data_IF_020743071433
#
_entry.id   IF_020743071433
#
_cell.length_a   1.000
_cell.length_b   1.000
_cell.length_c   1.000
_cell.angle_alpha   90.00
_cell.angle_beta   90.00
_cell.angle_gamma   90.00
#
_symmetry.space_group_name_H-M   'P 1'
#
loop_
_entity.id
_entity.type
_entity.pdbx_description
1 polymer ?
#
# COMPACT_ATOMS: atom_id res chain seq x y z
N UNK A 1 -23.65 -3.29 16.52
CA UNK A 1 -22.73 -3.57 17.86
C UNK A 1 -21.93 -1.95 18.19
N UNK A 2 -22.46 -1.50 18.54
CA UNK A 2 -21.04 -0.20 19.35
C UNK A 2 -20.94 -1.39 20.31
N UNK A 3 -19.51 -1.59 20.43
CA UNK A 3 -18.41 -1.99 21.70
C UNK A 3 -18.54 -0.37 22.28
N UNK A 4 -18.76 -0.87 23.82
CA UNK A 4 -18.83 0.18 24.87
C UNK A 4 -17.78 0.30 25.53
N UNK A 5 -17.16 -0.48 25.16
CA UNK A 5 -15.54 -0.75 25.64
C UNK A 5 -14.43 0.62 24.79
N UNK A 6 -14.09 1.28 25.75
CA UNK A 6 -13.20 2.33 25.44
C UNK A 6 -12.65 1.48 24.50
N UNK A 7 -12.12 2.28 23.38
CA UNK A 7 -11.15 1.41 22.26
C UNK A 7 -9.88 1.35 23.02
N UNK A 8 -9.18 1.55 23.50
CA UNK A 8 -8.40 1.52 23.85
C UNK A 8 -7.70 2.53 24.85
N UNK A 9 -8.43 2.80 26.25
CA UNK A 9 -7.84 3.81 27.11
C UNK A 9 -6.34 3.55 27.17
N UNK A 10 -5.63 2.43 27.18
CA UNK A 10 -4.35 2.45 26.71
C UNK A 10 -3.93 3.14 25.77
N UNK A 11 -4.28 3.91 24.82
CA UNK A 11 -3.98 5.05 23.61
C UNK A 11 -4.01 6.16 24.87
N UNK A 12 -4.81 6.28 25.52
CA UNK A 12 -5.06 7.22 26.92
C UNK A 12 -4.35 6.66 28.31
N UNK A 13 -3.30 6.84 28.57
CA UNK A 13 -3.09 6.10 29.76
C UNK A 13 -3.95 6.85 30.83
N UNK A 14 -4.85 6.62 31.60
CA UNK A 14 -5.16 7.19 33.23
C UNK A 14 -4.04 7.78 33.84
N UNK A 15 -4.47 8.64 34.17
CA UNK A 15 -3.61 9.31 35.19
C UNK A 15 -2.13 9.37 35.00
N UNK A 16 -1.44 9.90 33.69
CA UNK A 16 -0.55 10.39 33.29
C UNK A 16 -0.74 11.75 32.72
N UNK A 17 0.15 12.17 31.99
CA UNK A 17 0.19 14.14 32.21
C UNK A 17 -1.21 14.55 31.18
N UNK A 18 -1.80 13.32 30.84
CA UNK A 18 -2.79 13.33 29.65
C UNK A 18 -4.64 13.56 30.58
N UNK A 19 -4.94 14.14 30.25
CA UNK A 19 -6.24 14.22 30.71
C UNK A 19 -7.38 13.19 29.78
N UNK A 20 -7.96 12.46 29.94
CA UNK A 20 -9.08 11.39 29.67
C UNK A 20 -9.73 12.54 28.72
N UNK A 21 -10.44 12.96 27.77
CA UNK A 21 -10.77 13.34 26.58
C UNK A 21 -12.53 12.65 26.37
N UNK A 22 -13.83 13.12 26.78
CA UNK A 22 -14.82 12.63 25.98
C UNK A 22 -14.60 12.35 24.89
N UNK A 23 -15.16 10.36 24.18
CA UNK A 23 -14.84 10.02 22.66
C UNK A 23 -15.38 10.83 21.96
N UNK A 24 -14.74 11.31 21.29
CA UNK A 24 -15.52 12.10 19.98
C UNK A 24 -15.83 11.41 18.99
N UNK A 25 -16.08 9.95 18.59
CA UNK A 25 -15.57 9.41 17.65
C UNK A 25 -16.09 7.65 17.92
N UNK A 26 -16.60 7.10 17.28
CA UNK A 26 -16.40 5.80 16.79
C UNK A 26 -15.87 4.66 16.08
N UNK A 27 -15.28 4.03 16.32
CA UNK A 27 -14.82 2.59 14.98
C UNK A 27 -15.84 2.19 14.92
N UNK A 28 -15.93 1.52 13.68
CA UNK A 28 -16.70 1.00 12.92
C UNK A 28 -16.30 -0.30 11.98
N UNK A 29 -16.49 -1.38 11.55
CA UNK A 29 -16.06 -2.68 11.13
C UNK A 29 -15.99 -1.99 9.40
N UNK A 30 -15.42 -2.31 8.87
CA UNK A 30 -15.29 -2.26 7.46
C UNK A 30 -15.52 -3.58 6.72
N UNK A 31 -16.85 -4.24 6.57
CA UNK A 31 -16.68 -5.68 5.49
C UNK A 31 -16.78 -6.02 4.61
N UNK A 32 -15.93 -4.89 3.92
CA UNK A 32 -14.99 -4.97 2.31
C UNK A 32 -13.68 -5.73 2.67
N UNK A 33 -13.24 -5.43 3.81
CA UNK A 33 -12.20 -6.08 3.61
C UNK A 33 -11.70 -6.98 4.95
N UNK A 34 -11.08 -8.44 4.80
CA UNK A 34 -11.49 -9.77 5.42
C UNK A 34 -10.35 -9.50 6.58
N UNK A 35 -11.13 -9.87 7.67
CA UNK A 35 -10.37 -10.30 9.01
C UNK A 35 -9.04 -10.99 8.93
N UNK A 36 -8.08 -10.62 9.15
CA UNK A 36 -7.11 -11.32 9.42
C UNK A 36 -6.51 -12.14 10.44
N UNK A 37 -5.38 -12.93 10.37
CA UNK A 37 -4.57 -13.39 11.79
C UNK A 37 -3.23 -12.85 11.97
N UNK A 38 -2.57 -12.28 12.66
CA UNK A 38 -0.68 -11.93 12.51
C UNK A 38 -0.36 -12.03 13.97
N UNK A 39 0.94 -12.69 13.86
CA UNK A 39 1.27 -13.33 15.36
C UNK A 39 0.35 -13.82 16.15
N UNK A 40 -0.85 -14.77 15.93
CA UNK A 40 -1.57 -15.36 16.71
C UNK A 40 -2.77 -13.95 17.27
N UNK A 41 -2.61 -12.91 16.31
CA UNK A 41 -3.92 -11.81 17.25
C UNK A 41 -4.61 -11.83 15.87
N UNK A 42 -6.08 -11.64 15.89
CA UNK A 42 -7.14 -11.23 15.17
C UNK A 42 -7.33 -10.08 15.17
N UNK A 43 -7.07 -9.97 13.67
CA UNK A 43 -6.94 -8.17 13.22
C UNK A 43 -8.22 -8.15 12.46
N UNK A 44 -9.13 -7.40 12.66
CA UNK A 44 -10.39 -6.34 11.97
C UNK A 44 -10.30 -5.64 11.44
N UNK A 45 -9.88 -5.22 10.13
CA UNK A 45 -10.65 -3.71 9.19
C UNK A 45 -11.70 -2.97 9.53
N UNK A 46 -11.19 -1.52 10.70
CA UNK A 46 -11.98 -0.65 10.95
C UNK A 46 -11.89 0.73 10.37
N UNK A 47 -12.32 1.53 10.57
CA UNK A 47 -12.86 2.56 10.18
C UNK A 47 -13.31 3.62 11.69
N UNK A 48 -12.41 5.09 11.60
CA UNK A 48 -12.62 5.71 12.65
C UNK A 48 -13.60 7.09 12.45
N UNK A 49 -14.33 7.29 12.63
CA UNK A 49 -15.80 8.34 12.30
C UNK A 49 -15.99 9.55 13.44
N UNK A 50 -15.70 11.00 13.41
CA UNK A 50 -16.12 11.28 14.64
C UNK A 50 -18.00 11.68 14.34
N UNK A 51 -18.61 11.57 15.85
CA UNK A 51 -20.19 11.71 15.77
C UNK A 51 -20.67 12.96 14.61
N UNK A 52 -19.65 13.86 14.54
CA UNK A 52 -20.39 14.79 13.05
C UNK A 52 -20.53 13.92 12.30
N UNK A 53 -19.86 13.03 12.11
CA UNK A 53 -19.48 12.06 10.36
C UNK A 53 -17.97 12.72 9.64
N UNK A 54 -17.26 13.12 10.28
CA UNK A 54 -15.59 13.83 9.65
C UNK A 54 -15.00 12.62 10.11
N UNK A 55 -14.19 12.22 8.51
CA UNK A 55 -13.07 11.01 8.96
C UNK A 55 -12.26 11.20 9.74
N UNK A 56 -11.75 10.27 10.77
CA UNK A 56 -10.75 10.54 11.80
C UNK A 56 -9.42 9.72 11.20
N UNK A 57 -9.42 9.19 9.80
CA UNK A 57 -8.68 8.27 9.22
C UNK A 57 -8.27 8.57 8.06
N UNK A 58 -7.60 7.75 7.30
CA UNK A 58 -7.22 7.89 5.51
C UNK A 58 -8.20 6.64 5.17
N UNK A 59 -9.15 5.56 5.59
CA UNK A 59 -9.53 4.86 4.94
C UNK A 59 -11.18 4.91 4.76
N UNK A 60 -11.60 5.96 5.65
CA UNK A 60 -13.00 6.63 5.71
C UNK A 60 -13.21 7.47 4.21
N UNK A 61 -12.27 8.32 3.96
CA UNK A 61 -12.01 8.93 2.88
C UNK A 61 -12.21 8.48 1.18
N UNK A 62 -10.85 7.07 1.50
CA UNK A 62 -11.45 6.15 0.16
C UNK A 62 -12.28 5.40 -0.06
N UNK A 63 -13.02 5.14 1.04
CA UNK A 63 -14.47 4.24 1.14
C UNK A 63 -15.48 5.25 0.44
N UNK A 64 -15.42 6.32 1.33
CA UNK A 64 -16.63 7.26 0.38
C UNK A 64 -16.23 7.36 -1.09
N UNK A 65 -14.94 8.11 -1.63
CA UNK A 65 -14.88 8.13 -2.89
C UNK A 65 -14.77 6.45 -3.94
N UNK A 66 -14.60 5.86 -3.31
CA UNK A 66 -14.84 4.33 -3.88
C UNK A 66 -16.84 4.55 -4.26
N UNK A 67 -17.75 4.83 -3.50
CA UNK A 67 -18.82 5.17 -3.56
C UNK A 67 -19.06 5.81 -4.56
N UNK A 68 -18.66 7.07 -4.06
CA UNK A 68 -19.04 8.15 -5.46
C UNK A 68 -18.35 7.96 -6.79
N UNK A 69 -17.66 7.62 -6.84
CA UNK A 69 -16.90 6.93 -8.52
C UNK A 69 -18.00 6.04 -8.86
N UNK A 70 -18.04 4.97 -7.86
CA UNK A 70 -19.37 4.08 -8.35
C UNK A 70 -20.65 4.34 -8.99
N UNK A 71 -21.36 5.28 -7.88
CA UNK A 71 -22.57 5.83 -8.52
C UNK A 71 -22.12 6.51 -9.73
N UNK A 72 -21.46 7.91 -9.82
CA UNK A 72 -21.30 8.37 -11.03
C UNK A 72 -20.72 7.17 -12.65
N UNK A 73 -20.04 6.48 -12.11
CA UNK A 73 -19.38 5.44 -13.82
C UNK A 73 -20.81 4.61 -14.03
N UNK A 74 -21.55 3.83 -12.85
CA UNK A 74 -22.59 3.44 -12.91
C UNK A 74 -23.78 3.64 -14.06
N UNK A 75 -23.81 5.45 -13.49
CA UNK A 75 -25.34 5.88 -14.45
C UNK A 75 -24.79 6.25 -15.62
N UNK A 76 -23.54 6.30 -15.89
CA UNK A 76 -22.48 6.33 -17.17
C UNK A 76 -22.74 5.25 -18.11
N UNK A 77 -22.59 4.33 -17.61
CA UNK A 77 -21.93 3.07 -18.37
C UNK A 77 -23.57 2.80 -18.34
N UNK A 78 -24.59 2.88 -17.72
CA UNK A 78 -26.17 2.26 -18.38
C UNK A 78 -26.37 3.09 -19.77
N UNK A 79 -25.94 3.97 -20.01
CA UNK A 79 -26.35 4.75 -21.31
C UNK A 79 -26.20 3.66 -22.35
N UNK A 80 -24.53 2.47 -22.30
CA UNK A 80 -23.74 2.10 -23.03
C UNK A 80 -24.51 0.53 -23.05
N UNK A 81 -24.89 0.05 -21.86
CA UNK A 81 -24.79 -1.37 -20.89
C UNK A 81 -25.92 -0.96 -19.74
N UNK A 82 -26.97 -1.69 -20.13
CA UNK A 82 -28.34 -1.06 -19.04
C UNK A 82 -27.86 -2.54 -18.17
N UNK A 83 -26.97 -3.37 -18.05
CA UNK A 83 -27.21 -4.81 -16.84
C UNK A 83 -25.81 -3.97 -16.36
N UNK A 84 -25.17 -3.49 -16.51
CA UNK A 84 -24.41 -2.72 -15.69
C UNK A 84 -24.79 -2.28 -14.33
N UNK A 85 -24.75 -2.69 -12.98
CA UNK A 85 -25.10 -2.29 -11.75
C UNK A 85 -23.90 -1.95 -11.11
N UNK A 86 -22.93 -2.50 -11.23
CA UNK A 86 -21.40 -1.49 -10.41
C UNK A 86 -20.17 -1.53 -11.32
N UNK A 87 -19.33 -0.41 -10.61
CA UNK A 87 -18.28 -0.14 -11.64
C UNK A 87 -17.34 -0.40 -10.14
N UNK A 88 -16.42 -0.96 -10.37
CA UNK A 88 -15.48 -1.48 -8.97
C UNK A 88 -13.76 -1.00 -9.87
N UNK A 89 -13.65 -0.38 -8.49
CA UNK A 89 -12.45 0.34 -8.86
C UNK A 89 -11.01 -0.63 -8.42
N UNK A 90 -10.52 -0.99 -9.19
CA UNK A 90 -9.07 -1.97 -9.28
C UNK A 90 -7.54 -1.19 -8.57
N UNK A 91 -7.06 -2.08 -8.16
CA UNK A 91 -5.47 -0.86 -7.68
C UNK A 91 -4.19 -1.98 -8.05
N UNK A 92 -3.37 -2.41 -8.82
CA UNK A 92 -2.21 -3.42 -8.72
C UNK A 92 -0.90 -1.95 -8.34
N UNK A 93 -0.83 -1.95 -6.83
CA UNK A 93 0.51 -1.33 -6.19
C UNK A 93 1.83 -1.66 -6.93
N UNK A 94 2.80 -1.37 -6.58
CA UNK A 94 3.86 -1.71 -6.99
C UNK A 94 4.53 -0.45 -5.94
N UNK A 95 5.00 -1.69 -4.79
CA UNK A 95 5.93 -1.76 -3.45
C UNK A 95 7.33 -1.04 -3.72
N UNK A 96 8.50 -0.09 -4.10
CA UNK A 96 9.92 -0.13 -4.15
C UNK A 96 10.27 -0.48 -2.64
N UNK A 97 11.30 -0.22 -2.70
CA UNK A 97 12.18 -0.24 -1.12
C UNK A 97 13.37 -0.69 -1.66
N UNK A 98 14.17 -0.19 -0.10
CA UNK A 98 15.88 -0.08 -0.32
C UNK A 98 15.92 -1.46 0.76
N UNK A 99 16.74 -2.12 0.64
CA UNK A 99 17.60 -3.14 1.83
C UNK A 99 19.11 -2.86 2.36
N UNK A 100 19.21 -2.80 3.55
CA UNK A 100 20.16 -2.48 4.11
C UNK A 100 20.65 -3.24 4.80
N UNK A 101 22.18 -3.95 4.94
CA UNK A 101 22.74 -4.64 6.29
C UNK A 101 22.38 -4.14 7.54
N UNK A 102 21.62 -4.91 8.33
CA UNK A 102 21.75 -4.55 9.83
C UNK A 102 22.56 -4.15 10.80
N UNK A 103 23.65 -4.79 10.38
CA UNK A 103 24.86 -4.52 11.47
C UNK A 103 25.57 -3.23 10.34
N UNK A 104 25.32 -2.05 9.07
CA UNK A 104 25.70 -1.08 8.92
C UNK A 104 24.02 -0.21 9.41
N UNK A 105 23.09 -0.81 9.48
CA UNK A 105 22.14 0.09 9.97
C UNK A 105 21.99 0.59 11.24
N UNK A 106 22.81 -0.30 12.19
CA UNK A 106 22.76 -0.36 13.77
C UNK A 106 23.84 0.86 14.24
N UNK A 107 24.77 1.13 13.16
CA UNK A 107 25.84 2.12 13.20
C UNK A 107 25.61 3.36 12.37
N UNK A 108 24.59 3.43 12.06
CA UNK A 108 23.81 4.79 11.55
C UNK A 108 22.79 5.56 11.98
N UNK A 109 22.67 6.59 12.96
CA UNK A 109 21.96 6.64 14.00
C UNK A 109 20.71 7.54 12.74
N UNK A 110 21.25 8.33 11.89
CA UNK A 110 20.40 9.02 11.07
C UNK A 110 19.50 8.03 10.12
N UNK A 111 19.80 6.61 9.65
CA UNK A 111 18.99 5.34 9.40
C UNK A 111 18.04 4.78 10.31
N UNK A 112 18.65 4.95 11.39
CA UNK A 112 17.62 4.12 12.54
C UNK A 112 16.48 5.35 13.00
N UNK A 113 16.61 6.78 13.08
CA UNK A 113 15.58 7.58 13.68
C UNK A 113 14.76 7.97 12.74
N UNK A 114 15.28 7.73 11.50
CA UNK A 114 14.47 8.72 10.44
C UNK A 114 14.19 8.08 8.85
N UNK A 115 14.86 7.03 9.03
CA UNK A 115 14.69 5.84 7.85
C UNK A 115 15.70 6.32 6.54
N UNK A 116 16.20 7.45 6.76
CA UNK A 116 17.25 8.06 5.56
C UNK A 116 18.36 8.66 5.72
N UNK A 117 19.20 8.92 4.93
CA UNK A 117 20.64 9.24 5.62
C UNK A 117 20.42 10.44 5.72
N UNK A 118 21.08 11.36 6.59
CA UNK A 118 20.86 12.87 6.71
C UNK A 118 22.49 13.33 6.88
N UNK A 119 23.41 12.71 6.73
CA UNK A 119 25.03 12.83 6.91
C UNK A 119 25.76 11.42 6.16
N UNK A 120 27.06 12.17 5.73
CA UNK A 120 27.86 10.71 4.99
C UNK A 120 28.05 11.09 4.01
N UNK A 121 28.65 11.03 3.21
CA UNK A 121 29.46 10.66 1.79
C UNK A 121 27.90 10.49 0.65
N UNK A 122 28.53 10.53 -0.50
CA UNK A 122 27.97 9.66 -1.57
C UNK A 122 27.67 8.50 -1.94
N UNK A 123 26.89 7.72 -2.07
CA UNK A 123 27.27 6.45 -2.49
C UNK A 123 28.39 6.52 -3.87
N UNK A 124 29.13 5.03 -3.57
CA UNK A 124 30.19 4.84 -4.35
C UNK A 124 29.77 3.96 -5.85
N UNK A 125 28.37 3.78 -5.07
CA UNK A 125 28.10 3.13 -6.62
C UNK A 125 26.55 4.33 -7.20
N UNK A 126 26.81 4.42 -8.22
CA UNK A 126 25.32 5.14 -9.10
C UNK A 126 24.56 4.46 -9.94
N UNK A 127 23.36 5.22 -10.29
CA UNK A 127 22.40 4.47 -11.49
C UNK A 127 22.98 4.32 -12.90
N UNK A 128 24.94 4.24 -13.27
CA UNK A 128 25.17 4.48 -14.97
C UNK A 128 24.87 3.41 -15.49
N UNK A 129 23.90 3.50 -16.52
CA UNK A 129 23.21 2.80 -17.12
C UNK A 129 22.49 2.08 -16.81
N UNK A 130 21.60 2.27 -15.78
CA UNK A 130 20.56 1.28 -15.36
C UNK A 130 20.61 -0.02 -15.32
N UNK A 131 22.24 -0.22 -14.60
CA UNK A 131 22.79 -1.59 -14.70
C UNK A 131 22.34 -2.97 -13.67
N UNK A 132 22.15 -1.93 -12.38
CA UNK A 132 21.27 -2.80 -11.33
C UNK A 132 19.96 -3.13 -11.74
N UNK A 133 19.14 -2.43 -12.66
CA UNK A 133 17.92 -3.14 -12.79
C UNK A 133 17.77 -4.20 -13.67
N UNK A 134 18.55 -4.22 -14.61
CA UNK A 134 19.08 -5.42 -15.24
C UNK A 134 19.94 -6.79 -14.34
N UNK A 135 20.40 -6.59 -13.65
CA UNK A 135 21.49 -7.36 -12.40
C UNK A 135 20.34 -8.40 -12.15
N UNK A 136 21.58 -9.24 -11.58
CA UNK A 136 20.82 -10.47 -11.14
C UNK A 136 20.41 -9.83 -9.47
N UNK A 137 19.78 -10.73 -8.76
CA UNK A 137 19.23 -10.55 -8.04
C UNK A 137 20.04 -11.15 -6.73
N UNK A 138 21.09 -10.59 -5.45
CA UNK A 138 21.90 -11.37 -4.84
C UNK A 138 21.11 -11.99 -3.93
N UNK A 139 21.56 -13.91 -3.98
CA UNK A 139 21.17 -14.75 -3.51
C UNK A 139 20.69 -14.04 -2.16
N UNK A 140 20.78 -13.82 -1.66
CA UNK A 140 20.31 -13.16 0.59
C UNK A 140 19.36 -12.87 -0.05
N UNK A 141 18.82 -11.45 -0.93
CA UNK A 141 17.85 -10.60 -1.02
C UNK A 141 16.75 -11.77 -1.89
N UNK A 142 17.23 -12.85 -3.02
CA UNK A 142 16.08 -13.27 -2.95
C UNK A 142 15.58 -15.06 -1.98
N UNK A 143 16.56 -14.56 -1.05
CA UNK A 143 16.12 -15.55 0.10
C UNK A 143 15.17 -14.81 0.90
N UNK A 144 15.00 -13.64 1.31
CA UNK A 144 14.00 -12.92 2.23
C UNK A 144 13.08 -12.53 0.85
N UNK A 145 12.92 -12.29 -0.54
CA UNK A 145 12.26 -12.13 -1.16
C UNK A 145 11.02 -13.02 -1.19
N UNK A 146 11.88 -14.57 -1.00
CA UNK A 146 10.81 -15.97 -1.21
C UNK A 146 10.48 -16.14 0.03
N UNK A 147 10.64 -15.97 1.47
CA UNK A 147 10.06 -16.13 2.58
C UNK A 147 9.30 -14.86 3.06
N UNK A 148 9.61 -13.63 2.34
CA UNK A 148 7.96 -12.87 2.39
C UNK A 148 6.94 -12.99 1.11
N UNK A 149 7.40 -13.59 0.77
CA UNK A 149 6.55 -14.13 -0.71
C UNK A 149 5.17 -14.69 -0.09
N UNK A 150 6.04 -15.93 0.65
CA UNK A 150 5.54 -17.05 1.42
C UNK A 150 4.48 -16.35 2.51
N UNK A 151 5.20 -15.37 3.30
CA UNK A 151 3.82 -14.77 4.54
C UNK A 151 3.02 -14.35 4.13
N UNK A 152 3.16 -13.44 2.74
CA UNK A 152 2.18 -12.78 2.19
C UNK A 152 0.64 -13.43 1.32
N UNK A 153 1.34 -14.59 1.10
CA UNK A 153 0.17 -15.66 0.43
C UNK A 153 -0.21 -16.06 1.50
N UNK A 154 0.17 -16.17 2.49
CA UNK A 154 -0.59 -16.46 3.68
C UNK A 154 -1.90 -15.64 4.72
N UNK A 155 -1.64 -14.38 4.16
CA UNK A 155 -2.51 -13.34 4.11
C UNK A 155 -3.40 -12.95 3.14
N UNK A 156 -3.20 -13.73 2.18
CA UNK A 156 -4.07 -13.37 1.07
C UNK A 156 -3.29 -12.42 0.17
N UNK A 157 -2.32 -11.74 0.66
CA UNK A 157 -1.83 -10.78 -0.20
C UNK A 157 -1.22 -11.29 -1.51
N UNK A 158 -1.68 -11.61 -3.27
CA UNK A 158 -1.56 -11.97 -3.91
C UNK A 158 0.09 -11.36 -4.91
N UNK A 159 1.10 -11.84 -4.07
CA UNK A 159 2.33 -11.13 -4.44
C UNK A 159 2.93 -11.84 -5.63
N UNK A 160 2.65 -10.95 -6.96
CA UNK A 160 3.64 -11.44 -7.96
C UNK A 160 4.97 -11.78 -8.98
N UNK A 161 5.18 -10.09 -8.70
CA UNK A 161 6.72 -10.23 -9.14
C UNK A 161 7.33 -9.47 -8.45
N UNK A 162 8.75 -9.92 -8.07
CA UNK A 162 9.48 -9.44 -7.38
C UNK A 162 11.14 -8.99 -8.25
N UNK A 163 11.92 -7.85 -8.44
CA UNK A 163 12.51 -7.30 -8.92
C UNK A 163 13.47 -6.52 -8.56
N UNK A 164 14.43 -6.08 -9.09
CA UNK A 164 15.89 -5.20 -9.06
C UNK A 164 15.11 -3.60 -9.25
N UNK A 165 15.04 -2.66 -8.79
CA UNK A 165 15.10 -1.13 -9.25
C UNK A 165 16.55 -0.45 -9.81
N UNK A 166 15.87 0.92 -10.14
CA UNK A 166 17.14 1.24 -10.45
C UNK A 166 18.36 1.72 -9.75
N UNK A 167 18.26 1.26 -8.54
CA UNK A 167 19.01 2.23 -7.54
C UNK A 167 19.99 1.05 -6.90
N UNK A 168 20.82 1.02 -6.74
CA UNK A 168 21.34 -0.19 -5.89
C UNK A 168 21.13 -0.34 -4.62
N UNK A 169 20.65 -1.86 -4.64
CA UNK A 169 19.76 -2.12 -3.26
C UNK A 169 18.49 -2.11 -3.05
N UNK A 170 18.19 -0.87 -4.57
CA UNK A 170 16.80 -0.80 -4.45
C UNK A 170 15.89 -2.45 -5.09
N UNK A 171 15.08 -2.73 -4.68
CA UNK A 171 14.01 -3.68 -5.06
C UNK A 171 12.42 -3.17 -5.00
N UNK A 172 11.73 -4.11 -6.14
CA UNK A 172 10.33 -3.84 -5.92
C UNK A 172 9.23 -5.32 -5.70
N UNK A 173 8.16 -4.91 -5.14
CA UNK A 173 7.64 -6.10 -4.80
C UNK A 173 5.90 -5.80 -6.07
N UNK A 174 5.84 -6.32 -6.68
CA UNK A 174 3.84 -6.33 -7.37
C UNK A 174 3.16 -6.72 -7.01
N UNK A 175 1.95 -7.36 -6.26
CA UNK A 175 0.88 -8.06 -6.50
C UNK A 175 0.06 -8.07 -8.02
N UNK A 176 -0.80 -9.18 -7.92
CA UNK A 176 -1.94 -9.21 -8.86
C UNK A 176 -2.94 -8.17 -8.36
N UNK A 177 -4.04 -7.18 -9.24
CA UNK A 177 -4.31 -5.86 -8.50
C UNK A 177 -5.58 -6.47 -8.42
N UNK A 178 -6.08 -5.96 -7.71
CA UNK A 178 -7.13 -6.24 -6.67
C UNK A 178 -8.54 -5.21 -6.35
N UNK A 179 -9.72 -5.38 -6.16
CA UNK A 179 -10.60 -3.75 -5.39
C UNK A 179 -9.63 -3.29 -4.55
N UNK A 180 -9.58 -1.60 -5.04
CA UNK A 180 -8.82 -0.76 -4.18
C UNK A 180 -8.79 -0.29 -2.75
N UNK A 181 -9.80 -0.88 -2.13
CA UNK A 181 -9.48 -0.71 -0.65
C UNK A 181 -9.44 -2.20 -0.45
N UNK A 182 -9.18 -3.13 -0.60
CA UNK A 182 -8.44 -4.39 0.01
C UNK A 182 -6.83 -4.46 -0.77
N UNK A 183 -6.72 -3.72 -1.86
CA UNK A 183 -5.33 -3.66 -2.46
C UNK A 183 -4.70 -2.64 -1.37
N UNK A 184 -5.38 -1.72 -0.56
CA UNK A 184 -4.88 -0.69 -0.29
C UNK A 184 -4.23 -1.36 1.30
N UNK A 185 -5.02 -2.34 1.97
CA UNK A 185 -4.80 -2.88 3.23
C UNK A 185 -4.02 -3.91 3.07
N UNK A 186 -3.95 -4.50 1.91
CA UNK A 186 -2.81 -5.50 1.55
C UNK A 186 -1.43 -4.73 1.61
N UNK A 187 -1.48 -3.34 0.69
CA UNK A 187 0.34 -2.84 0.91
C UNK A 187 0.53 -2.24 2.16
N UNK A 188 -0.46 -1.91 3.61
CA UNK A 188 0.17 -1.63 4.61
C UNK A 188 -0.33 -2.82 5.49
N UNK A 189 -0.93 -3.89 5.26
CA UNK A 189 -0.38 -4.69 5.90
C UNK A 189 1.35 -5.56 5.43
N UNK A 190 1.92 -5.51 4.25
CA UNK A 190 2.93 -5.88 3.52
C UNK A 190 4.09 -5.14 4.18
N UNK A 191 4.39 -3.84 3.98
CA UNK A 191 5.14 -3.28 4.92
C UNK A 191 5.15 -3.30 6.13
N UNK A 192 4.27 -3.80 6.99
CA UNK A 192 4.31 -3.95 8.33
C UNK A 192 4.89 -5.69 8.36
N UNK A 193 4.86 -6.75 7.44
CA UNK A 193 5.20 -7.94 7.37
C UNK A 193 6.75 -7.80 6.98
N UNK A 194 7.27 -6.68 5.97
CA UNK A 194 8.16 -6.75 5.24
C UNK A 194 9.46 -6.46 6.34
N UNK A 195 9.21 -5.37 6.98
CA UNK A 195 9.99 -5.71 8.16
C UNK A 195 10.40 -6.28 9.23
N UNK A 196 9.37 -7.30 9.47
CA UNK A 196 9.57 -8.63 10.17
C UNK A 196 10.54 -9.76 9.47
N UNK A 197 10.37 -9.95 8.46
CA UNK A 197 10.89 -10.58 7.55
C UNK A 197 12.24 -10.45 7.21
N UNK A 198 12.07 -8.81 6.49
CA UNK A 198 13.98 -8.46 6.86
C UNK A 198 14.85 -8.62 7.72
N UNK A 199 14.37 -8.65 9.44
CA UNK A 199 14.86 -8.78 10.27
C UNK A 199 15.43 -10.41 10.37
N UNK A 200 14.61 -11.42 9.59
CA UNK A 200 15.08 -13.02 9.86
C UNK A 200 16.40 -12.77 8.74
N UNK A 201 16.31 -12.42 8.09
CA UNK A 201 17.44 -11.90 6.72
C UNK A 201 19.03 -11.16 6.94
N UNK A 202 19.04 -10.64 8.34
CA UNK A 202 19.92 -9.69 9.09
C UNK A 202 19.49 -8.62 7.92
N UNK A 203 18.39 -7.87 7.56
CA UNK A 203 18.88 -6.81 7.00
C UNK A 203 17.27 -5.73 7.16
N UNK A 204 17.41 -4.89 6.67
CA UNK A 204 16.36 -3.63 7.17
C UNK A 204 15.70 -2.75 6.00
N UNK A 205 14.54 -3.06 6.37
CA UNK A 205 14.03 -2.02 5.16
C UNK A 205 13.65 -1.03 5.25
N UNK A 206 14.21 0.09 3.93
CA UNK A 206 13.91 1.07 4.19
C UNK A 206 12.30 1.61 3.54
N UNK A 207 11.17 2.52 3.73
CA UNK A 207 10.32 2.62 3.03
C UNK A 207 10.01 4.09 3.11
N UNK A 208 11.20 4.95 3.23
CA UNK A 208 11.07 6.23 3.18
C UNK A 208 11.35 6.67 1.47
N UNK A 209 10.38 7.56 1.10
CA UNK A 209 10.42 7.70 -0.63
C UNK A 209 11.81 8.06 -0.75
N UNK A 210 12.25 8.68 -0.14
CA UNK A 210 14.00 9.06 -1.06
C UNK A 210 15.03 9.03 0.54
N UNK A 211 15.05 7.88 0.65
CA UNK A 211 16.43 7.49 1.68
C UNK A 211 17.77 8.00 1.24
N UNK A 212 18.08 8.26 -0.01
CA UNK A 212 19.56 8.38 -0.09
C UNK A 212 19.22 9.74 -0.86
N UNK A 213 20.24 10.54 -0.99
CA UNK A 213 19.94 11.48 -2.17
C UNK A 213 21.27 11.31 -3.32
N UNK A 214 20.74 11.88 -4.57
CA UNK A 214 21.48 11.91 -5.78
C UNK A 214 20.81 10.49 -6.40
N UNK A 215 20.32 9.45 -5.86
CA UNK A 215 19.44 8.60 -6.86
C UNK A 215 18.30 8.36 -6.45
N UNK A 216 17.77 7.29 -7.21
CA UNK A 216 16.20 7.09 -7.14
C UNK A 216 15.41 6.85 -5.82
N UNK A 217 14.34 7.11 -5.86
CA UNK A 217 13.37 6.99 -4.57
C UNK A 217 13.05 5.67 -4.72
N UNK A 218 11.89 5.20 -3.67
CA UNK A 218 11.35 4.17 -3.69
C UNK A 218 9.81 5.29 -3.50
N UNK A 219 8.62 4.32 -4.29
CA UNK A 219 7.78 4.88 -4.14
C UNK A 219 6.74 4.11 -4.23
N UNK A 220 5.12 4.29 -4.03
CA UNK A 220 4.25 3.21 -4.26
C UNK A 220 3.42 3.51 -5.51
N UNK A 221 4.02 3.06 -6.81
CA UNK A 221 3.51 3.15 -8.15
C UNK A 221 2.18 3.10 -7.87
N UNK A 222 1.12 3.08 -8.37
CA UNK A 222 -0.92 2.45 -8.61
C UNK A 222 -1.02 2.85 -10.21
N UNK A 223 -1.31 1.29 -9.91
CA UNK A 223 -1.39 1.20 -11.89
C UNK A 223 -3.18 0.64 -11.27
N UNK A 224 -4.04 1.67 -11.90
CA UNK A 224 -5.51 1.56 -11.05
C UNK A 224 -6.37 1.68 -12.70
N UNK A 225 -7.36 1.53 -12.49
CA UNK A 225 -8.49 1.34 -13.76
C UNK A 225 -10.51 0.64 -12.48
N UNK A 226 -10.78 1.14 -14.22
CA UNK A 226 -12.14 0.98 -13.42
C UNK A 226 -12.55 -0.27 -14.22
N UNK A 227 -13.50 -1.01 -13.65
CA UNK A 227 -14.48 -2.13 -14.29
C UNK A 227 -15.53 -1.99 -13.81
N UNK A 228 -16.18 -2.53 -14.70
CA UNK A 228 -17.74 -2.82 -14.81
C UNK A 228 -17.88 -4.25 -14.41
N UNK A 229 -19.36 -4.73 -13.06
CA UNK A 229 -19.20 -5.83 -13.25
C UNK A 229 -19.73 -6.63 -14.04
N UNK A 230 -19.89 -6.62 -15.16
CA UNK A 230 -20.04 -7.36 -16.41
C UNK A 230 -18.90 -7.85 -17.46
N UNK A 231 -17.70 -7.12 -16.98
CA UNK A 231 -16.18 -7.05 -17.11
C UNK A 231 -15.98 -6.55 -18.19
N UNK A 232 -16.33 -5.16 -18.44
CA UNK A 232 -15.54 -3.98 -19.17
C UNK A 232 -14.53 -3.40 -18.34
N UNK A 233 -12.94 -3.89 -18.94
CA UNK A 233 -12.62 -2.50 -18.32
C UNK A 233 -12.30 -0.88 -19.36
N UNK A 234 -12.99 -0.18 -18.38
CA UNK A 234 -13.13 0.85 -18.83
C UNK A 234 -12.07 2.00 -19.53
N UNK A 235 -11.31 1.81 -19.26
CA UNK A 235 -9.59 2.39 -19.44
C UNK A 235 -9.20 1.97 -20.21
N UNK A 236 -9.06 0.30 -20.89
CA UNK A 236 -8.57 -0.27 -22.05
C UNK A 236 -9.84 -0.40 -22.61
N UNK A 237 -8.93 1.01 -24.20
CA UNK A 237 -9.75 0.85 -25.37
C UNK A 237 -10.11 -0.32 -25.89
N UNK A 238 -11.32 -1.00 -26.54
CA UNK A 238 -11.32 -1.71 -27.44
C UNK A 238 -11.34 -1.24 -28.62
N UNK A 239 -11.44 -2.09 -29.74
CA UNK A 239 -11.22 -1.53 -31.03
C UNK A 239 -12.61 -0.80 -32.18
N UNK A 240 -13.53 -0.74 -31.22
CA UNK A 240 -15.07 0.41 -31.52
C UNK A 240 -15.25 1.16 -30.18
N UNK A 241 -15.40 0.60 -29.03
CA UNK A 241 -15.95 1.26 -27.62
C UNK A 241 -14.87 2.44 -27.07
N UNK A 242 -13.81 2.58 -27.85
CA UNK A 242 -12.58 3.63 -27.31
C UNK A 242 -12.98 4.83 -27.67
N UNK A 243 -13.60 4.83 -29.06
CA UNK A 243 -14.08 6.28 -29.63
C UNK A 243 -15.31 7.09 -29.12
N UNK A 244 -16.05 6.41 -28.52
CA UNK A 244 -17.15 6.85 -27.54
C UNK A 244 -17.16 6.56 -26.14
N UNK A 245 -16.35 5.90 -25.51
CA UNK A 245 -16.03 6.09 -24.03
C UNK A 245 -14.75 7.39 -23.55
N UNK A 246 -14.06 7.64 -24.40
CA UNK A 246 -13.06 8.38 -23.38
C UNK A 246 -13.47 9.64 -24.00
N UNK A 247 -13.40 10.30 -22.71
CA UNK A 247 -13.05 12.22 -22.85
C UNK A 247 -11.80 12.05 -23.66
N UNK A 248 -11.57 13.03 -24.74
CA UNK A 248 -10.93 13.31 -25.12
C UNK A 248 -10.03 13.90 -24.16
N UNK A 249 -8.96 12.73 -23.84
CA UNK A 249 -7.66 13.13 -22.91
C UNK A 249 -7.00 14.70 -23.95
N UNK A 250 -7.39 15.80 -22.89
CA UNK A 250 -6.87 17.07 -23.04
C UNK A 250 -5.37 16.92 -22.47
N UNK A 251 -4.45 16.46 -24.13
CA UNK A 251 -2.91 17.29 -23.56
C UNK A 251 -3.06 18.58 -23.48
N UNK A 252 -2.41 18.63 -21.87
CA UNK A 252 -1.96 20.04 -21.70
C UNK A 252 -0.57 20.39 -21.80
#
# INVERSE_FOLDING_TARGET
MLVQQEPDASSFPNGGIRNTFEARGYSAWDPTSPAFIVGGTLCIPTVFIAYTGEALDYKVPLLRSISAVNKAATEVCRYFDKEVNRVIQYLGWEQEYFLVDESLWAVRPDLMLTGRTLMGHESAKNQQLEDHYFGAIPTRVIAFMADLEYECLKLGIPVKTRHNEVAPNQFELAPVYEECNLANDHNQLLMTIMDKIARRHNFRVLLHEKPFKGINGSGKHNNWSLGTDTGVNLLSPGTVSYTHLTLPTIRL
#
